data_IF_929102685653
#
_entry.id   IF_929102685653
#
_cell.length_a   1.000
_cell.length_b   1.000
_cell.length_c   1.000
_cell.angle_alpha   90.00
_cell.angle_beta   90.00
_cell.angle_gamma   90.00
#
_symmetry.space_group_name_H-M   'P 1'
#
loop_
_entity.id
_entity.type
_entity.pdbx_description
1 polymer ?
#
# COMPACT_ATOMS: atom_id res chain seq x y z
N UNK A 1 -3.51 -20.60 -5.51
CA UNK A 1 -3.66 -19.15 -5.60
C UNK A 1 -4.90 -18.39 -5.33
N UNK A 2 -4.70 -17.75 -4.24
CA UNK A 2 -5.85 -17.16 -3.61
C UNK A 2 -5.62 -15.54 -3.79
N UNK A 3 -6.99 -14.75 -4.05
CA UNK A 3 -7.52 -13.62 -4.12
C UNK A 3 -7.70 -12.89 -2.97
N UNK A 4 -6.95 -11.74 -2.54
CA UNK A 4 -7.24 -10.80 -1.82
C UNK A 4 -7.72 -9.73 -2.26
N UNK A 5 -9.00 -9.15 -1.87
CA UNK A 5 -9.45 -7.57 -2.31
C UNK A 5 -10.04 -6.66 -1.15
N UNK A 6 -9.94 -5.68 -1.74
CA UNK A 6 -10.24 -4.77 -0.46
C UNK A 6 -10.22 -3.10 -1.23
N UNK A 7 -11.34 -2.01 -0.75
CA UNK A 7 -11.86 -0.96 -1.66
C UNK A 7 -10.80 -0.05 -0.85
N UNK A 8 -10.48 0.53 -1.77
CA UNK A 8 -9.43 1.83 -1.88
C UNK A 8 -10.08 3.13 -1.57
N UNK A 9 -9.72 3.61 -0.72
CA UNK A 9 -9.98 5.00 -0.44
C UNK A 9 -9.60 6.13 -0.73
N UNK A 10 -7.97 6.07 -0.86
CA UNK A 10 -7.69 7.24 -1.46
C UNK A 10 -6.40 6.79 -2.26
N UNK A 11 -6.20 7.40 -3.51
CA UNK A 11 -5.68 7.06 -4.93
C UNK A 11 -4.35 8.30 -5.25
N UNK A 12 -3.47 8.04 -4.10
CA UNK A 12 -2.71 8.52 -3.80
C UNK A 12 -1.17 8.47 -4.12
N UNK A 13 -1.05 7.08 -3.96
CA UNK A 13 0.46 6.04 -4.46
C UNK A 13 1.05 5.52 -3.27
N UNK A 14 -0.04 5.50 -1.83
CA UNK A 14 0.13 4.69 -0.38
C UNK A 14 0.69 3.57 -0.12
N UNK A 15 -0.74 3.21 -0.74
CA UNK A 15 -0.65 1.37 -0.57
C UNK A 15 -2.44 1.21 -1.59
N UNK A 16 -1.63 0.51 -2.67
CA UNK A 16 -0.76 0.34 -2.85
C UNK A 16 0.86 1.56 -3.49
N UNK A 17 1.92 1.50 -3.29
CA UNK A 17 2.19 2.22 -3.48
C UNK A 17 2.99 1.65 -5.17
N UNK A 18 2.42 1.77 -6.32
CA UNK A 18 2.80 1.75 -7.51
C UNK A 18 4.52 2.29 -8.54
N UNK A 19 4.45 2.86 -7.59
CA UNK A 19 5.45 3.91 -8.42
C UNK A 19 6.91 3.24 -8.43
N UNK A 20 8.12 3.49 -9.69
CA UNK A 20 8.63 2.97 -9.74
C UNK A 20 9.25 1.19 -10.11
N UNK A 21 9.92 0.84 -10.16
CA UNK A 21 10.41 -1.29 -10.73
C UNK A 21 9.09 -1.48 -9.79
N UNK A 22 9.16 -1.42 -8.19
CA UNK A 22 7.71 -2.36 -7.41
C UNK A 22 6.77 -1.86 -6.96
N UNK A 23 5.67 -2.53 -7.12
CA UNK A 23 4.70 -1.96 -6.42
C UNK A 23 4.76 -2.91 -5.01
N UNK A 24 4.48 -2.27 -4.08
CA UNK A 24 4.41 -2.40 -2.72
C UNK A 24 3.77 -1.95 -1.80
N UNK A 25 3.00 -3.15 -0.96
CA UNK A 25 2.30 -2.72 0.14
C UNK A 25 2.66 -2.52 1.92
N UNK A 26 3.23 -1.51 2.04
CA UNK A 26 4.03 -1.66 3.08
C UNK A 26 3.18 -1.20 4.35
N UNK A 27 1.73 -0.25 4.25
CA UNK A 27 1.19 -0.17 5.20
C UNK A 27 -0.20 -0.41 5.08
N UNK A 28 -0.98 0.19 6.01
CA UNK A 28 -2.91 0.03 5.54
C UNK A 28 -2.85 -1.51 5.61
N UNK A 29 -4.38 -2.04 5.74
CA UNK A 29 -4.54 -3.24 5.28
C UNK A 29 -4.10 -4.45 5.92
N UNK A 30 -3.69 -4.07 7.02
CA UNK A 30 -2.63 -4.95 7.92
C UNK A 30 -3.20 -7.01 8.42
N UNK A 31 -4.58 -6.91 8.34
CA UNK A 31 -5.17 -8.35 7.96
C UNK A 31 -4.30 -9.09 6.83
N UNK A 32 -4.44 -8.36 5.56
CA UNK A 32 -3.34 -8.70 4.18
C UNK A 32 -2.64 -9.16 4.60
N UNK A 33 -1.49 -8.31 5.03
CA UNK A 33 -0.08 -8.28 4.87
C UNK A 33 0.39 -9.43 5.98
N UNK A 34 -0.21 -9.52 7.54
CA UNK A 34 0.56 -10.45 8.36
C UNK A 34 -0.38 -11.80 7.74
N UNK A 35 -1.63 -11.69 6.96
CA UNK A 35 -1.88 -13.61 6.70
C UNK A 35 -1.07 -14.39 6.65
N UNK A 36 -0.88 -15.34 7.65
CA UNK A 36 -0.12 -16.31 7.62
C UNK A 36 -0.84 -17.33 5.81
N UNK A 37 -2.27 -17.19 5.74
CA UNK A 37 -2.52 -18.43 5.08
C UNK A 37 -1.70 -17.43 3.22
N UNK A 38 -1.68 -15.99 3.28
CA UNK A 38 -1.12 -15.43 1.98
C UNK A 38 0.09 -16.27 1.52
N UNK A 39 0.25 -16.76 0.49
CA UNK A 39 1.50 -17.40 -0.25
C UNK A 39 1.97 -15.98 -1.38
N UNK A 40 3.39 -16.98 -1.76
CA UNK A 40 4.02 -16.38 -3.08
C UNK A 40 3.04 -16.67 -4.49
N UNK A 41 3.08 -15.56 -5.28
CA UNK A 41 1.86 -16.12 -6.05
C UNK A 41 0.54 -15.92 -6.10
N UNK A 42 -0.16 -15.44 -4.83
CA UNK A 42 -1.38 -14.76 -4.21
C UNK A 42 -1.44 -13.52 -5.17
N UNK A 43 -2.77 -13.43 -5.18
CA UNK A 43 -2.89 -11.88 -5.64
C UNK A 43 -3.78 -11.03 -4.60
N UNK A 44 -3.23 -9.61 -4.81
CA UNK A 44 -4.27 -8.20 -4.09
C UNK A 44 -4.27 -7.63 -5.09
N UNK A 45 -5.83 -7.07 -4.99
CA UNK A 45 -6.46 -6.33 -5.66
C UNK A 45 -7.39 -5.05 -5.10
N UNK A 46 -7.04 -3.59 -5.36
CA UNK A 46 -7.42 -3.03 -5.01
C UNK A 46 -9.14 -2.24 -5.96
N UNK A 47 -9.96 -2.23 -5.66
CA UNK A 47 -11.55 -1.95 -5.64
C UNK A 47 -11.88 -0.50 -5.78
N UNK A 48 -12.57 -0.30 -6.09
CA UNK A 48 -13.28 1.56 -6.31
C UNK A 48 -14.07 1.22 -5.36
N UNK A 49 -14.47 2.13 -4.93
CA UNK A 49 -14.92 2.46 -3.79
C UNK A 49 -16.11 3.65 -3.41
N UNK A 50 -16.93 3.96 -2.68
CA UNK A 50 -17.70 5.47 -2.62
C UNK A 50 -16.60 5.74 -1.54
N UNK A 51 -15.78 6.01 -0.94
CA UNK A 51 -14.91 6.55 -0.39
C UNK A 51 -14.09 7.30 -1.67
N UNK A 52 -13.38 6.47 -2.54
CA UNK A 52 -12.37 7.00 -3.48
C UNK A 52 -13.04 7.89 -4.20
N UNK A 53 -14.34 7.87 -4.67
CA UNK A 53 -15.27 8.71 -5.44
C UNK A 53 -15.16 10.31 -4.39
N UNK A 54 -15.78 9.88 -3.51
CA UNK A 54 -15.49 11.44 -2.84
C UNK A 54 -13.90 12.11 -2.21
N UNK A 55 -13.12 11.24 -2.20
CA UNK A 55 -11.64 11.98 -2.23
C UNK A 55 -10.79 12.30 -3.28
N UNK A 56 -11.17 11.82 -4.56
CA UNK A 56 -10.91 11.97 -5.69
C UNK A 56 -11.88 13.22 -6.58
N UNK A 57 -12.93 12.92 -6.42
CA UNK A 57 -13.61 13.68 -7.35
C UNK A 57 -14.50 13.07 -8.20
N UNK A 58 -14.11 11.72 -8.26
CA UNK A 58 -14.11 10.89 -9.27
C UNK A 58 -15.79 10.38 -9.21
N UNK A 59 -16.34 9.70 -10.42
CA UNK A 59 -17.39 9.06 -10.30
C UNK A 59 -17.69 7.91 -10.87
N UNK A 60 -18.51 6.79 -10.34
CA UNK A 60 -18.21 5.47 -11.01
C UNK A 60 -17.49 4.54 -11.32
N UNK A 61 -16.85 4.97 -10.12
CA UNK A 61 -15.94 4.09 -9.17
C UNK A 61 -16.06 2.93 -8.51
N UNK A 62 -17.79 2.49 -8.55
CA UNK A 62 -17.79 0.83 -8.32
C UNK A 62 -17.60 -0.12 -9.11
N UNK A 63 -16.75 -1.03 -9.03
CA UNK A 63 -16.14 -2.15 -9.74
C UNK A 63 -15.75 -2.20 -10.52
N UNK A 64 -14.53 -0.77 -10.40
CA UNK A 64 -13.26 -0.15 -11.10
C UNK A 64 -12.33 -1.23 -10.53
N UNK A 65 -11.62 -1.72 -11.33
CA UNK A 65 -10.28 -2.44 -10.95
C UNK A 65 -8.61 -1.15 -11.10
N UNK A 66 -8.58 -0.52 -9.65
CA UNK A 66 -7.54 0.34 -9.63
C UNK A 66 -6.66 -0.28 -9.33
N UNK A 67 -5.59 -1.44 -8.75
CA UNK A 67 -4.68 -2.35 -9.30
C UNK A 67 -4.84 -3.68 -8.98
N UNK A 68 -4.26 -4.66 -9.33
CA UNK A 68 -3.83 -5.59 -9.26
C UNK A 68 -2.03 -5.75 -8.81
N UNK A 69 -1.64 -6.80 -7.65
CA UNK A 69 -0.48 -7.01 -7.88
C UNK A 69 -0.19 -8.60 -7.30
N UNK A 70 0.07 -9.40 -8.37
CA UNK A 70 0.79 -10.79 -7.57
C UNK A 70 2.28 -10.96 -6.95
N UNK A 71 1.97 -11.37 -5.80
CA UNK A 71 2.60 -10.64 -4.33
C UNK A 71 3.88 -11.97 -4.70
N UNK A 72 5.71 -11.66 -4.97
CA UNK A 72 6.33 -11.96 -5.18
C UNK A 72 7.29 -12.03 -4.53
N UNK A 73 7.21 -11.15 -3.54
CA UNK A 73 8.14 -11.59 -2.34
C UNK A 73 7.07 -11.02 -0.92
N UNK A 74 7.90 -10.79 0.14
CA UNK A 74 7.35 -10.72 1.48
C UNK A 74 8.49 -10.53 2.50
N UNK A 75 8.74 -9.55 2.89
CA UNK A 75 9.54 -9.16 3.64
C UNK A 75 9.42 -8.48 4.74
N UNK A 76 10.13 -8.07 6.43
CA UNK A 76 9.69 -6.98 7.34
C UNK A 76 9.95 -5.92 6.93
N UNK A 77 9.47 -4.91 8.04
CA UNK A 77 9.73 -3.46 7.79
C UNK A 77 11.21 -3.66 7.92
N UNK A 78 11.94 -4.17 8.68
CA UNK A 78 13.18 -3.51 8.50
C UNK A 78 14.27 -3.39 7.61
N UNK A 79 13.86 -5.16 6.78
CA UNK A 79 14.62 -5.44 5.35
C UNK A 79 13.82 -4.45 4.25
N UNK A 80 12.71 -3.80 4.39
CA UNK A 80 12.40 -2.97 3.78
C UNK A 80 12.93 -1.73 3.87
N UNK A 81 13.16 -1.07 4.75
CA UNK A 81 13.92 0.25 5.42
C UNK A 81 14.92 0.26 5.48
N UNK A 82 16.21 -1.02 4.96
CA UNK A 82 17.84 -0.89 4.70
C UNK A 82 18.06 -0.99 3.47
N UNK A 83 17.26 -1.86 2.89
CA UNK A 83 17.31 -2.56 1.17
C UNK A 83 17.70 -1.45 0.04
N UNK A 84 18.57 -1.34 -0.37
CA UNK A 84 19.05 -0.28 -1.05
C UNK A 84 18.11 0.18 -2.05
N UNK A 85 17.54 -1.07 -2.71
CA UNK A 85 16.49 -0.82 -3.55
C UNK A 85 14.99 -0.56 -3.14
N UNK A 86 14.94 -0.12 -2.00
CA UNK A 86 13.64 0.58 -1.69
C UNK A 86 13.64 1.68 -1.12
N UNK A 87 14.93 2.50 -1.36
CA UNK A 87 15.40 3.76 -0.71
C UNK A 87 14.51 4.93 -1.43
N UNK A 88 14.54 4.64 -2.15
CA UNK A 88 12.90 5.32 -3.34
C UNK A 88 12.06 5.52 -3.01
N UNK A 89 11.41 4.47 -2.12
CA UNK A 89 10.31 4.56 -1.18
C UNK A 89 10.47 5.18 -0.16
N UNK A 90 11.21 5.92 0.43
CA UNK A 90 11.21 6.61 1.44
C UNK A 90 10.39 7.98 1.25
N UNK A 91 9.30 8.33 2.24
CA UNK A 91 8.97 10.23 1.35
C UNK A 91 9.95 10.94 1.38
N UNK A 92 9.89 12.00 0.98
CA UNK A 92 10.05 13.12 0.89
C UNK A 92 9.31 13.80 0.41
N UNK A 93 9.11 14.65 2.08
CA UNK A 93 8.15 15.56 2.63
C UNK A 93 8.02 16.91 1.06
N UNK A 94 9.00 17.73 0.42
CA UNK A 94 9.19 18.81 0.07
C UNK A 94 9.06 18.46 -1.67
N UNK A 95 8.85 17.16 -1.66
CA UNK A 95 9.29 15.94 -3.04
C UNK A 95 7.80 16.64 -3.70
N UNK A 96 7.84 15.70 -5.47
CA UNK A 96 6.54 15.61 -5.92
C UNK A 96 5.81 14.72 -5.36
N UNK A 97 4.51 14.61 -5.92
CA UNK A 97 3.21 13.68 -5.30
C UNK A 97 3.64 12.36 -4.73
N UNK A 98 4.53 11.77 -5.77
CA UNK A 98 5.03 10.54 -6.02
C UNK A 98 6.14 10.07 -4.76
N UNK A 99 6.99 11.12 -4.83
CA UNK A 99 7.87 11.09 -3.61
C UNK A 99 7.52 11.18 -2.23
N UNK A 100 6.24 12.75 -2.04
CA UNK A 100 5.74 12.32 -0.82
C UNK A 100 5.21 11.38 0.13
N UNK A 101 4.14 10.74 -1.21
CA UNK A 101 3.77 9.78 -0.80
C UNK A 101 4.73 8.00 -0.84
N UNK A 102 5.43 8.49 -0.51
CA UNK A 102 6.93 6.90 -0.57
C UNK A 102 6.26 5.79 1.00
N UNK A 103 5.63 4.97 0.90
CA UNK A 103 5.52 3.99 1.86
C UNK A 103 6.39 3.19 3.00
N UNK A 104 7.90 4.01 2.67
CA UNK A 104 9.21 2.93 3.80
C UNK A 104 9.14 4.02 4.40
N UNK A 105 8.65 4.06 5.60
CA UNK A 105 8.74 4.82 6.65
C UNK A 105 8.53 4.41 8.17
N UNK A 106 9.15 3.15 8.27
CA UNK A 106 8.15 2.77 9.42
C UNK A 106 9.55 1.55 9.60
N UNK A 107 10.54 2.36 10.83
CA UNK A 107 11.78 1.06 11.10
C UNK A 107 11.89 1.18 12.32
N UNK A 108 13.26 0.35 12.91
CA UNK A 108 13.59 0.82 14.55
C UNK A 108 14.56 0.98 14.88
N UNK A 109 14.72 1.95 16.03
CA UNK A 109 15.98 2.03 16.60
C UNK A 109 17.09 1.66 17.11
N UNK A 110 18.03 1.85 17.58
CA UNK A 110 19.29 0.97 18.41
C UNK A 110 18.74 0.21 19.68
N UNK A 111 17.35 0.23 20.23
CA UNK A 111 17.09 0.02 21.18
C UNK A 111 15.71 -0.73 20.59
N UNK A 112 15.32 -1.02 19.73
CA UNK A 112 14.41 -2.10 19.12
C UNK A 112 13.06 -1.25 19.15
N UNK A 113 12.76 -0.09 19.59
CA UNK A 113 11.74 0.87 19.36
C UNK A 113 11.32 1.43 18.16
N UNK A 114 9.85 1.27 17.80
CA UNK A 114 9.39 1.78 16.35
C UNK A 114 9.72 3.37 16.16
N UNK A 115 10.25 3.40 15.42
CA UNK A 115 10.17 4.73 14.37
C UNK A 115 9.55 4.35 13.40
N UNK A 116 8.39 6.22 13.20
CA UNK A 116 7.25 6.30 11.96
C UNK A 116 8.31 8.08 11.94
N UNK A 117 9.04 7.96 10.23
CA UNK A 117 9.28 9.15 9.75
C UNK A 117 8.10 9.75 9.57
N UNK A 118 8.86 11.23 9.48
CA UNK A 118 7.60 11.94 8.56
C UNK A 118 6.95 11.83 7.49
N UNK A 119 5.87 11.21 7.11
CA UNK A 119 4.96 10.83 6.15
C UNK A 119 3.65 10.91 6.23
N UNK A 120 3.00 10.73 4.65
CA UNK A 120 1.41 10.66 5.10
C UNK A 120 0.34 10.16 5.92
N UNK A 121 1.39 9.60 6.94
CA UNK A 121 0.75 8.60 8.06
C UNK A 121 0.75 9.40 9.43
N UNK A 122 1.75 10.55 9.36
CA UNK A 122 2.07 11.57 10.30
C UNK A 122 1.05 12.60 10.66
N UNK A 123 0.66 12.96 11.86
CA UNK A 123 0.23 14.29 12.05
C UNK A 123 1.00 15.58 11.38
N UNK A 124 -0.09 16.22 11.56
CA UNK A 124 -0.11 17.65 10.18
C UNK A 124 1.60 18.25 10.65
N UNK A 125 2.15 18.51 11.61
CA UNK A 125 3.15 18.79 12.00
C UNK A 125 4.40 18.11 12.17
N UNK A 126 4.19 16.60 11.05
CA UNK A 126 5.17 15.91 11.04
C UNK A 126 5.68 14.87 12.56
N UNK A 127 4.96 14.99 13.42
CA UNK A 127 5.12 14.05 14.51
C UNK A 127 4.40 12.74 14.02
N UNK A 128 5.13 11.45 15.09
CA UNK A 128 4.49 9.98 14.75
C UNK A 128 2.95 10.46 15.28
N UNK A 129 2.25 9.64 14.56
CA UNK A 129 0.92 9.02 14.52
C UNK A 129 0.87 7.85 15.20
N UNK A 130 0.47 7.64 16.87
CA UNK A 130 0.78 6.71 17.22
C UNK A 130 -0.01 5.28 16.89
N UNK A 131 -1.27 5.84 16.32
CA UNK A 131 -2.35 4.95 16.31
C UNK A 131 -2.01 4.19 14.67
N UNK A 132 -2.10 5.09 13.83
CA UNK A 132 -1.06 4.66 12.15
C UNK A 132 -0.10 3.57 12.53
N UNK A 133 0.95 4.16 13.67
CA UNK A 133 2.08 3.16 13.89
C UNK A 133 1.51 1.96 14.20
N UNK A 134 0.52 1.71 15.09
CA UNK A 134 0.45 0.75 15.93
C UNK A 134 -0.82 -0.27 15.44
N UNK A 135 -1.32 0.57 14.52
CA UNK A 135 -2.32 -0.60 13.12
C UNK A 135 -0.97 -0.55 12.38
N UNK A 136 -0.51 -0.17 11.38
CA UNK A 136 0.57 -0.80 10.19
C UNK A 136 1.54 -1.42 10.81
N UNK A 137 2.12 -1.61 12.18
CA UNK A 137 3.49 -2.31 12.22
C UNK A 137 2.26 -3.64 13.17
N UNK A 138 1.31 -3.77 13.18
CA UNK A 138 0.72 -5.57 13.08
C UNK A 138 0.32 -6.00 11.67
N UNK A 139 0.79 -5.17 10.86
CA UNK A 139 0.65 -5.89 9.70
C UNK A 139 2.21 -6.75 8.79
N UNK A 140 2.42 -6.44 9.70
CA UNK A 140 4.24 -7.52 10.46
C UNK A 140 5.25 -7.31 9.16
N UNK A 141 4.40 -7.05 7.66
CA UNK A 141 5.23 -7.52 6.37
C UNK A 141 4.57 -5.94 5.47
N UNK A 142 6.01 -6.03 4.53
CA UNK A 142 5.67 -5.79 3.51
C UNK A 142 5.44 -6.70 2.32
N UNK A 143 4.32 -6.42 1.18
CA UNK A 143 4.14 -6.76 0.51
C UNK A 143 4.36 -6.68 -1.00
N UNK A 144 5.30 -7.09 -1.97
CA UNK A 144 6.30 -6.36 -3.07
C UNK A 144 6.04 -7.11 -3.89
N UNK A 145 5.96 -6.86 -5.50
CA UNK A 145 5.56 -6.91 -6.66
C UNK A 145 6.03 -6.59 -7.64
N UNK A 146 7.00 -7.27 -8.64
CA UNK A 146 7.06 -6.64 -9.99
C UNK A 146 6.35 -7.13 -11.16
N UNK A 147 5.69 -7.94 -10.67
CA UNK A 147 4.11 -8.17 -11.30
C UNK A 147 2.71 -7.34 -11.37
N UNK A 148 2.90 -6.07 -11.24
CA UNK A 148 1.65 -5.63 -11.07
C UNK A 148 1.35 -4.82 -12.06
N UNK A 149 -0.39 -4.13 -12.11
CA UNK A 149 -0.89 -3.33 -12.70
C UNK A 149 -1.55 -2.42 -11.91
N UNK A 150 -1.49 -1.38 -12.61
CA UNK A 150 -1.72 0.18 -11.71
C UNK A 150 -2.58 0.68 -12.59
N UNK A 151 -4.30 0.85 -12.83
CA UNK A 151 -4.78 1.91 -13.96
C UNK A 151 -5.05 3.54 -13.17
N UNK A 152 -5.46 3.34 -11.66
CA UNK A 152 -5.55 4.85 -11.77
C UNK A 152 -6.61 5.33 -12.22
N UNK A 153 -6.86 6.61 -12.95
CA UNK A 153 -8.35 6.99 -13.68
C UNK A 153 -8.88 6.18 -14.53
N UNK A 154 -7.91 5.65 -15.16
CA UNK A 154 -8.21 4.48 -16.40
C UNK A 154 -8.32 3.45 -15.70
N UNK A 155 -8.96 3.16 -14.64
CA UNK A 155 -9.43 2.21 -14.20
C UNK A 155 -10.44 1.17 -14.94
N UNK A 156 -10.13 -0.04 -15.42
CA UNK A 156 -11.52 -0.85 -16.37
C UNK A 156 -12.88 -1.45 -15.12
N UNK A 157 -13.68 -1.60 -15.89
CA UNK A 157 -14.30 -2.16 -15.14
C UNK A 157 -14.27 -3.53 -15.30
N UNK A 158 -14.43 -4.34 -13.85
CA UNK A 158 -14.65 -5.78 -13.54
C UNK A 158 -15.50 -6.68 -14.17
N UNK A 159 -15.16 -7.34 -15.12
CA UNK A 159 -16.21 -8.06 -15.21
C UNK A 159 -16.75 -9.28 -14.69
N UNK A 160 -18.60 -9.15 -14.96
CA UNK A 160 -19.56 -9.64 -13.95
C UNK A 160 -19.10 -10.64 -13.19
N UNK A 161 -18.51 -11.70 -13.97
CA UNK A 161 -18.14 -12.98 -13.67
C UNK A 161 -16.97 -12.75 -12.21
N UNK A 162 -16.42 -11.69 -12.24
CA UNK A 162 -15.45 -11.77 -11.36
C UNK A 162 -15.88 -10.81 -10.29
N UNK A 163 -16.89 -9.93 -10.69
CA UNK A 163 -17.50 -9.38 -9.43
C UNK A 163 -17.67 -9.96 -7.67
N UNK A 164 -18.36 -11.33 -7.69
CA UNK A 164 -18.40 -12.27 -6.71
C UNK A 164 -16.90 -12.17 -6.04
N UNK A 165 -15.87 -12.11 -6.41
CA UNK A 165 -14.32 -12.50 -5.89
C UNK A 165 -13.32 -11.35 -5.62
N UNK A 166 -14.19 -10.48 -5.92
CA UNK A 166 -13.76 -8.97 -5.63
C UNK A 166 -14.14 -7.96 -4.46
#
# INVERSE_FOLDING_TARGET
MVVYSYLIEHDLGLAPNPFGRYCTLAVCKPKIRASSKLKLGDWVVGTGSKALEVSSGRINLKNKLIYAMRVTERISFEHYWTEQRFQYKKPVINGTLVMMFGDNFYHKDENGNWIQENSAHSNLDGSCNPKHLETDIRGENVLISEHFYYFGDRAPTIPNELIEIC
#
